data_IF_286165206514
#
_entry.id   IF_286165206514
#
_cell.length_a   1.000
_cell.length_b   1.000
_cell.length_c   1.000
_cell.angle_alpha   90.00
_cell.angle_beta   90.00
_cell.angle_gamma   90.00
#
_symmetry.space_group_name_H-M   'P 1'
#
loop_
_entity.id
_entity.type
_entity.pdbx_description
1 polymer ?
#
# COMPACT_ATOMS: atom_id res chain seq x y z
N UNK A 1 10.64 7.09 0.48
CA UNK A 1 9.76 8.17 -0.16
C UNK A 1 9.35 8.23 -1.92
N UNK A 2 10.26 8.33 -2.87
CA UNK A 2 9.70 8.31 -4.36
C UNK A 2 8.96 7.53 -4.82
N UNK A 3 8.92 6.41 -4.61
CA UNK A 3 8.08 4.89 -4.92
C UNK A 3 6.63 5.68 -3.69
N UNK A 4 6.45 5.83 -2.83
CA UNK A 4 5.36 6.28 -2.26
C UNK A 4 4.90 7.92 -2.87
N UNK A 5 5.44 8.97 -3.13
CA UNK A 5 5.59 9.43 -3.82
C UNK A 5 4.54 9.61 -5.42
N UNK A 6 5.23 8.35 -5.63
CA UNK A 6 4.67 8.32 -7.26
C UNK A 6 3.26 7.48 -7.31
N UNK A 7 3.36 6.83 -6.34
CA UNK A 7 1.90 5.79 -5.87
C UNK A 7 0.66 6.53 -5.78
N UNK A 8 1.26 6.92 -3.74
CA UNK A 8 0.36 7.51 -3.18
C UNK A 8 0.04 9.41 -3.43
N UNK A 9 1.50 9.67 -3.64
CA UNK A 9 1.55 10.99 -3.48
C UNK A 9 1.31 11.57 -5.18
N UNK A 10 0.75 10.93 -5.65
CA UNK A 10 0.59 11.19 -7.09
C UNK A 10 -0.93 11.83 -7.03
N UNK A 11 -1.98 11.35 -6.26
CA UNK A 11 -3.40 11.44 -6.14
C UNK A 11 -3.54 12.56 -4.76
N UNK A 12 -3.02 11.82 -3.53
CA UNK A 12 -3.04 13.21 -2.73
C UNK A 12 -2.15 14.48 -2.38
N UNK A 13 -1.36 14.42 -2.93
CA UNK A 13 -0.45 15.72 -2.70
C UNK A 13 -1.09 16.83 -3.81
N UNK A 14 -2.01 16.45 -4.72
CA UNK A 14 -2.62 17.13 -5.97
C UNK A 14 -3.55 18.38 -4.73
N UNK A 15 -4.33 17.12 -3.67
CA UNK A 15 -5.85 17.63 -3.51
C UNK A 15 -5.23 18.07 -1.64
N UNK A 16 -4.31 18.15 -1.36
CA UNK A 16 -3.28 18.72 0.44
C UNK A 16 -3.12 19.77 -0.20
N UNK A 17 -2.26 19.56 -1.26
CA UNK A 17 -0.89 20.79 -1.07
C UNK A 17 -1.09 21.70 -2.95
N UNK A 18 -2.06 21.43 -3.44
CA UNK A 18 -2.47 22.01 -4.71
C UNK A 18 -1.22 21.46 -5.98
N UNK A 19 -0.54 20.35 -5.86
CA UNK A 19 0.40 20.49 -6.90
C UNK A 19 1.09 19.14 -6.87
N UNK A 20 1.61 17.95 -7.41
CA UNK A 20 2.03 16.74 -7.30
C UNK A 20 3.37 16.60 -6.51
N UNK A 21 3.68 15.32 -6.04
CA UNK A 21 5.37 15.47 -5.27
C UNK A 21 6.21 16.23 -5.78
N UNK A 22 7.61 16.50 -5.12
CA UNK A 22 8.11 17.39 -6.08
C UNK A 22 9.47 16.25 -6.60
N UNK A 23 9.13 15.10 -5.96
CA UNK A 23 9.82 14.11 -6.73
C UNK A 23 9.25 13.41 -8.60
N UNK A 24 8.35 13.90 -8.40
CA UNK A 24 7.35 13.38 -9.81
C UNK A 24 8.02 14.74 -10.84
N UNK A 25 7.44 15.72 -10.34
CA UNK A 25 8.68 17.26 -11.09
C UNK A 25 9.74 17.04 -11.28
N UNK A 26 10.48 16.81 -10.46
CA UNK A 26 12.08 16.83 -11.15
C UNK A 26 12.16 15.65 -12.36
N UNK A 27 11.48 14.71 -12.12
CA UNK A 27 11.12 13.50 -13.06
C UNK A 27 10.62 13.38 -13.82
N UNK A 28 9.45 14.13 -14.62
CA UNK A 28 8.50 13.78 -15.27
C UNK A 28 9.15 15.29 -15.92
N UNK A 29 9.00 16.10 -15.35
CA UNK A 29 9.21 17.72 -15.92
C UNK A 29 8.17 18.36 -16.78
N UNK A 30 8.27 18.44 -17.90
CA UNK A 30 6.78 18.69 -19.05
C UNK A 30 5.88 17.66 -19.18
N UNK A 31 6.00 16.76 -18.68
CA UNK A 31 5.62 14.99 -19.13
C UNK A 31 4.36 15.63 -17.74
N UNK A 32 4.52 16.14 -16.82
CA UNK A 32 3.56 15.89 -15.92
C UNK A 32 3.06 17.75 -16.14
N UNK A 33 1.34 17.27 -15.93
CA UNK A 33 0.44 18.38 -16.13
C UNK A 33 0.50 19.48 -15.19
N UNK A 34 0.49 20.82 -15.60
CA UNK A 34 0.42 21.96 -14.54
C UNK A 34 -0.70 21.89 -13.73
N UNK A 35 -1.16 22.42 -12.90
CA UNK A 35 -2.37 22.90 -12.35
C UNK A 35 -2.67 24.64 -12.76
N UNK A 36 -3.25 24.98 -13.01
CA UNK A 36 -3.91 26.46 -13.23
C UNK A 36 -4.50 26.54 -11.41
N UNK A 37 -4.22 28.15 -10.99
CA UNK A 37 -4.72 28.36 -9.93
C UNK A 37 -6.24 28.01 -9.39
N UNK A 38 -6.72 28.61 -10.76
CA UNK A 38 -8.01 27.71 -10.33
C UNK A 38 -8.65 26.20 -10.70
N UNK A 39 -7.86 25.19 -11.18
CA UNK A 39 -7.69 23.94 -10.65
C UNK A 39 -7.57 23.20 -9.53
N UNK A 40 -6.02 24.55 -8.73
CA UNK A 40 -5.63 23.92 -7.66
C UNK A 40 -6.54 24.26 -6.58
N UNK A 41 -7.13 25.85 -6.37
CA UNK A 41 -8.43 25.87 -5.68
C UNK A 41 -9.68 24.70 -5.28
N UNK A 42 -10.23 24.59 -6.96
CA UNK A 42 -10.76 23.41 -7.12
C UNK A 42 -10.83 22.49 -6.48
N UNK A 43 -9.85 21.38 -6.70
CA UNK A 43 -9.10 20.02 -6.10
C UNK A 43 -8.62 20.44 -4.86
N UNK A 44 -7.97 21.21 -4.12
CA UNK A 44 -7.79 21.77 -2.96
C UNK A 44 -8.85 21.72 -1.93
N UNK A 45 -9.57 20.95 -1.53
CA UNK A 45 -10.76 20.57 -0.75
C UNK A 45 -10.37 19.25 0.40
N UNK A 46 -11.28 19.87 1.48
CA UNK A 46 -11.16 19.05 2.67
C UNK A 46 -11.43 17.70 2.09
N UNK A 47 -11.08 16.58 2.43
CA UNK A 47 -11.55 15.33 2.20
C UNK A 47 -12.12 14.91 3.50
N UNK A 48 -13.48 14.01 3.88
CA UNK A 48 -13.49 13.77 4.88
C UNK A 48 -12.84 12.94 5.69
N UNK A 49 -12.05 11.52 4.69
CA UNK A 49 -11.57 10.31 4.82
C UNK A 49 -10.78 10.58 3.99
N UNK A 50 -9.43 9.12 4.05
CA UNK A 50 -8.57 8.46 3.42
C UNK A 50 -9.26 7.26 3.57
N UNK A 51 -9.66 6.29 2.27
CA UNK A 51 -10.08 4.99 1.95
C UNK A 51 -8.44 4.59 1.84
N UNK A 52 -7.94 3.35 2.61
CA UNK A 52 -6.59 3.04 2.13
C UNK A 52 -6.61 1.30 1.80
N UNK A 53 -6.63 0.90 0.63
CA UNK A 53 -6.49 -0.78 -0.22
C UNK A 53 -5.03 -0.44 0.75
N UNK A 54 -4.32 -1.45 1.03
CA UNK A 54 -2.92 -2.04 1.85
C UNK A 54 -3.12 -3.42 1.71
N UNK A 55 -2.38 -3.84 0.80
CA UNK A 55 -1.91 -5.88 1.36
C UNK A 55 -0.80 -6.01 1.32
N UNK A 56 0.56 -5.59 0.84
CA UNK A 56 1.54 -6.06 1.33
C UNK A 56 2.66 -4.29 1.17
N UNK A 57 4.19 -4.63 1.39
CA UNK A 57 4.78 -3.93 1.35
C UNK A 57 6.30 -4.65 0.98
N UNK A 58 7.40 -3.18 0.33
CA UNK A 58 8.39 -4.05 -0.67
C UNK A 58 9.66 -3.05 -0.03
N UNK A 59 10.57 -3.54 0.30
CA UNK A 59 11.77 -2.72 0.82
C UNK A 59 12.08 -2.26 -0.70
N UNK A 60 12.47 -1.46 -1.10
CA UNK A 60 13.13 -0.57 -2.30
C UNK A 60 14.46 -0.16 -2.12
N UNK A 61 15.37 -0.73 -3.56
CA UNK A 61 16.39 -0.08 -3.67
C UNK A 61 16.51 1.37 -5.07
N UNK A 62 17.47 2.09 -4.58
CA UNK A 62 17.56 2.97 -5.61
C UNK A 62 18.55 2.29 -6.54
N UNK A 63 18.07 2.46 -8.30
CA UNK A 63 18.87 1.78 -9.37
C UNK A 63 18.26 2.58 -10.68
N UNK A 64 19.43 2.76 -11.12
CA UNK A 64 19.50 4.01 -12.47
C UNK A 64 18.52 3.31 -13.89
N UNK A 65 19.28 2.15 -13.96
CA UNK A 65 18.50 1.12 -15.26
C UNK A 65 17.60 0.17 -14.73
N UNK A 66 16.55 0.12 -14.01
CA UNK A 66 15.64 -1.08 -13.76
C UNK A 66 15.36 -1.49 -14.93
N UNK A 67 15.47 -2.88 -15.10
CA UNK A 67 14.73 -3.70 -16.49
C UNK A 67 13.26 -3.41 -16.54
N UNK A 68 12.71 -2.81 -15.69
CA UNK A 68 11.47 -3.10 -15.82
C UNK A 68 10.38 -2.08 -16.26
N UNK A 69 9.14 -2.37 -16.21
CA UNK A 69 8.09 -0.81 -17.08
C UNK A 69 8.95 -0.07 -17.13
N UNK A 70 8.41 0.85 -17.87
CA UNK A 70 8.31 2.57 -18.24
C UNK A 70 8.27 2.95 -16.64
N UNK A 71 6.84 2.84 -15.80
CA UNK A 71 7.05 3.82 -14.46
C UNK A 71 7.60 3.27 -13.50
N UNK A 72 8.53 1.77 -13.45
CA UNK A 72 9.59 1.94 -12.48
C UNK A 72 10.94 2.89 -12.84
N UNK A 73 11.26 2.28 -14.48
CA UNK A 73 12.12 3.36 -14.77
C UNK A 73 11.91 4.60 -14.31
N UNK A 74 11.03 5.46 -14.59
CA UNK A 74 10.94 6.50 -14.32
C UNK A 74 11.16 6.98 -13.05
N UNK A 75 10.98 6.21 -11.83
CA UNK A 75 11.08 6.04 -10.52
C UNK A 75 12.73 5.96 -10.24
N UNK A 76 13.52 5.39 -11.28
CA UNK A 76 14.66 4.48 -10.47
C UNK A 76 14.70 4.09 -9.41
N UNK A 77 13.78 2.96 -9.15
CA UNK A 77 13.40 2.48 -7.97
C UNK A 77 13.45 0.43 -8.47
N UNK A 78 14.07 -0.25 -7.51
CA UNK A 78 13.69 -1.70 -7.91
C UNK A 78 13.12 -2.20 -6.71
N UNK A 79 12.27 -3.04 -6.98
CA UNK A 79 11.35 -3.96 -5.87
C UNK A 79 12.44 -4.98 -4.87
N UNK A 80 12.58 -5.31 -3.80
CA UNK A 80 13.60 -5.98 -3.29
C UNK A 80 12.71 -6.57 -1.82
N UNK A 81 12.92 -8.23 -2.14
CA UNK A 81 12.08 -9.12 -1.94
C UNK A 81 12.65 -9.38 -0.52
N UNK A 82 14.40 -9.13 -0.52
CA UNK A 82 15.02 -9.69 1.07
C UNK A 82 16.24 -8.69 1.65
N UNK A 83 16.46 -8.85 2.67
CA UNK A 83 17.34 -8.22 3.69
C UNK A 83 18.50 -7.69 2.25
N UNK A 84 19.57 -7.42 2.84
CA UNK A 84 20.76 -7.84 2.50
C UNK A 84 21.32 -8.70 3.36
N UNK A 85 21.02 -9.39 3.83
CA UNK A 85 21.29 -10.58 5.36
C UNK A 85 20.74 -11.51 4.74
N UNK A 86 19.94 -11.62 3.05
CA UNK A 86 19.43 -12.75 2.71
C UNK A 86 17.91 -13.19 2.97
N UNK A 87 17.96 -12.47 4.05
CA UNK A 87 16.02 -12.71 4.93
C UNK A 87 14.89 -12.38 3.90
N UNK A 88 14.11 -12.85 4.02
CA UNK A 88 12.92 -12.66 3.23
C UNK A 88 12.36 -11.46 4.09
N UNK A 89 11.14 -10.63 3.20
CA UNK A 89 10.80 -9.52 4.20
C UNK A 89 9.24 -9.91 4.98
N UNK A 90 8.77 -10.98 4.51
CA UNK A 90 7.98 -11.51 4.59
C UNK A 90 7.82 -13.32 4.10
N UNK A 91 6.42 -13.97 4.63
CA UNK A 91 6.51 -14.94 4.04
C UNK A 91 5.30 -14.79 3.00
N UNK A 92 5.53 -15.64 1.46
CA UNK A 92 4.21 -15.40 0.75
C UNK A 92 3.39 -15.68 0.46
N UNK A 93 2.91 -15.32 0.13
CA UNK A 93 1.19 -15.96 -0.27
C UNK A 93 0.75 -16.58 -1.64
N UNK A 94 -0.18 -17.08 -2.10
CA UNK A 94 -0.55 -17.57 -3.21
C UNK A 94 -0.13 -16.29 -4.49
N UNK A 95 -0.37 -15.31 -4.61
CA UNK A 95 0.05 -14.42 -5.47
C UNK A 95 1.59 -14.25 -5.24
N UNK A 96 2.28 -14.26 -6.45
CA UNK A 96 3.50 -14.13 -6.44
C UNK A 96 3.88 -12.82 -6.15
N UNK A 97 3.04 -11.51 -6.04
CA UNK A 97 3.17 -9.91 -5.47
C UNK A 97 2.67 -10.06 -3.99
N UNK A 98 2.12 -11.08 -3.19
CA UNK A 98 1.71 -10.12 -2.02
C UNK A 98 2.80 -11.01 -0.96
N UNK A 99 3.27 -10.31 0.15
CA UNK A 99 3.96 -10.93 0.98
C UNK A 99 3.59 -10.03 2.30
N UNK A 100 3.85 -11.52 3.22
CA UNK A 100 3.00 -10.80 5.15
C UNK A 100 3.88 -9.87 5.39
N UNK A 101 3.69 -8.75 5.51
CA UNK A 101 4.39 -7.53 5.93
C UNK A 101 3.83 -6.56 6.69
N UNK A 102 3.05 -7.34 8.21
CA UNK A 102 2.12 -6.21 8.67
C UNK A 102 2.99 -4.67 9.52
N UNK A 103 4.18 -4.60 9.33
CA UNK A 103 4.85 -3.80 10.11
C UNK A 103 5.12 -2.58 8.89
N UNK A 104 4.72 -2.26 7.73
CA UNK A 104 4.46 -2.18 6.66
C UNK A 104 3.79 -1.15 6.56
N UNK A 105 2.16 -1.57 7.14
CA UNK A 105 0.99 -1.07 7.10
C UNK A 105 1.22 -0.33 8.70
N UNK A 106 1.36 -0.61 9.56
CA UNK A 106 1.98 0.77 10.99
C UNK A 106 3.04 1.62 9.98
N UNK A 107 3.99 1.56 9.18
CA UNK A 107 4.89 2.50 9.13
C UNK A 107 4.23 3.45 8.14
N UNK A 108 3.39 2.89 6.78
CA UNK A 108 2.55 3.81 6.21
C UNK A 108 1.57 4.70 6.86
N UNK A 109 0.54 3.78 7.64
CA UNK A 109 -0.35 4.22 8.76
C UNK A 109 0.28 6.22 9.43
N UNK A 110 1.34 5.55 9.96
CA UNK A 110 2.26 7.10 10.87
C UNK A 110 2.80 7.83 9.67
N UNK A 111 3.46 7.68 8.44
CA UNK A 111 3.70 8.18 7.54
C UNK A 111 2.37 9.11 6.53
N UNK A 112 1.60 8.75 6.71
CA UNK A 112 0.10 9.26 6.11
C UNK A 112 0.09 10.34 7.40
N UNK A 113 -0.25 9.85 8.16
CA UNK A 113 -0.36 11.07 9.30
C UNK A 113 0.57 11.34 9.69
N UNK A 114 1.57 12.07 9.67
CA UNK A 114 2.80 12.73 9.36
C UNK A 114 2.59 14.00 8.25
N UNK A 115 2.23 12.99 6.95
CA UNK A 115 2.47 14.18 5.96
C UNK A 115 1.49 14.75 5.54
N UNK A 116 0.20 14.24 5.86
CA UNK A 116 -1.28 15.10 5.65
C UNK A 116 -1.97 15.56 6.54
N UNK A 117 -1.45 15.58 7.90
CA UNK A 117 -1.88 16.23 9.18
C UNK A 117 -3.01 15.32 9.85
N UNK A 118 -2.47 14.65 9.98
CA UNK A 118 -3.48 13.51 10.90
C UNK A 118 -4.75 13.04 10.59
N UNK A 119 -4.95 12.80 8.84
CA UNK A 119 -6.74 13.16 8.41
C UNK A 119 -7.27 11.49 9.14
N UNK A 120 -8.44 11.27 9.14
CA UNK A 120 -9.40 10.05 9.35
C UNK A 120 -9.11 9.04 8.01
N UNK A 121 -8.35 7.91 8.73
CA UNK A 121 -8.32 7.07 8.18
C UNK A 121 -8.97 5.33 8.16
N UNK A 122 -9.75 5.01 6.86
CA UNK A 122 -10.48 4.11 6.99
C UNK A 122 -9.50 2.93 5.97
N UNK A 123 -9.08 2.11 6.72
CA UNK A 123 -8.33 0.70 5.46
C UNK A 123 -9.55 -0.30 5.12
N UNK A 124 -9.98 0.15 3.81
CA UNK A 124 -11.27 -0.48 3.14
C UNK A 124 -10.82 -1.61 2.31
N UNK A 125 -9.06 -1.94 2.15
CA UNK A 125 -9.07 -3.29 1.79
C UNK A 125 -7.75 -3.60 2.57
N UNK A 126 -8.14 -4.87 3.02
CA UNK A 126 -6.83 -6.09 3.45
C UNK A 126 -7.09 -7.32 3.95
N UNK A 127 -5.91 -8.41 3.62
CA UNK A 127 -6.14 -9.11 2.95
C UNK A 127 -5.52 -10.15 2.05
N UNK A 128 -5.43 -11.36 2.35
CA UNK A 128 -4.90 -12.47 1.70
C UNK A 128 -5.02 -13.49 0.74
N UNK A 129 -4.47 -13.98 -0.47
CA UNK A 129 -5.05 -14.99 -0.81
C UNK A 129 -4.19 -16.28 -0.52
N UNK A 130 -4.73 -17.67 -0.34
CA UNK A 130 -4.28 -18.79 -0.37
C UNK A 130 -4.41 -19.90 -1.67
N UNK A 131 -3.54 -20.94 -1.94
CA UNK A 131 -3.82 -21.62 -3.02
C UNK A 131 -5.23 -22.65 -2.71
N UNK A 132 -5.69 -23.23 -3.73
CA UNK A 132 -7.12 -23.99 -3.74
C UNK A 132 -6.42 -25.12 -3.89
N UNK A 133 -6.02 -25.89 -2.34
CA UNK A 133 -6.03 -26.98 -2.56
C UNK A 133 -6.59 -28.07 -3.05
N UNK A 134 -6.86 -28.40 -4.12
CA UNK A 134 -8.22 -29.46 -3.91
C UNK A 134 -8.17 -30.88 -3.66
N UNK A 135 -6.98 -31.71 -2.92
CA UNK A 135 -6.99 -32.70 -2.71
C UNK A 135 -7.14 -32.38 0.04
N UNK A 136 -7.11 -31.12 -0.43
CA UNK A 136 -7.59 -30.77 0.98
C UNK A 136 -8.75 -30.82 1.80
N UNK A 137 -9.02 -32.02 2.93
CA UNK A 137 -10.27 -31.95 3.55
C UNK A 137 -10.80 -30.86 3.97
N UNK A 138 -12.48 -30.80 3.87
CA UNK A 138 -13.01 -29.49 4.44
C UNK A 138 -12.73 -29.21 6.00
N UNK A 139 -12.24 -30.29 6.74
CA UNK A 139 -11.66 -29.92 8.13
C UNK A 139 -10.08 -28.89 8.14
N UNK A 140 -8.87 -29.25 7.04
CA UNK A 140 -7.95 -28.56 6.80
C UNK A 140 -8.39 -26.92 6.23
N UNK A 141 -8.90 -27.28 4.86
CA UNK A 141 -9.40 -25.99 4.57
C UNK A 141 -10.55 -24.60 5.78
N UNK A 142 -10.93 -25.61 6.46
CA UNK A 142 -11.80 -24.50 7.68
C UNK A 142 -10.82 -24.04 8.78
N UNK A 143 -9.44 -24.80 8.71
CA UNK A 143 -8.84 -24.61 9.83
C UNK A 143 -7.34 -23.61 9.00
N UNK A 144 -7.77 -22.48 8.77
CA UNK A 144 -6.89 -21.27 8.12
C UNK A 144 -6.17 -20.61 9.20
N UNK A 145 -5.46 -21.22 9.52
CA UNK A 145 -3.94 -20.73 10.36
C UNK A 145 -3.30 -19.61 9.79
N UNK A 146 -3.33 -19.66 8.52
CA UNK A 146 -2.37 -18.45 7.65
C UNK A 146 -3.36 -17.35 7.43
N UNK A 147 -4.75 -17.19 7.01
CA UNK A 147 -5.33 -16.54 7.41
C UNK A 147 -5.56 -15.21 8.64
N UNK A 148 -5.52 -16.44 9.77
CA UNK A 148 -6.01 -16.07 10.76
C UNK A 148 -4.66 -15.46 11.43
N UNK A 149 -3.36 -15.90 10.95
CA UNK A 149 -1.78 -15.19 11.39
C UNK A 149 -1.89 -13.58 10.58
N UNK A 150 -2.23 -13.78 9.59
CA UNK A 150 -2.22 -12.40 8.53
C UNK A 150 -3.08 -11.36 9.45
N UNK A 151 -4.33 -11.73 9.72
CA UNK A 151 -5.19 -10.79 9.97
C UNK A 151 -4.81 -10.34 11.60
N UNK A 152 -4.55 -11.24 12.82
CA UNK A 152 -3.87 -10.65 13.89
C UNK A 152 -2.57 -10.38 14.04
N UNK A 153 -1.61 -10.40 12.84
CA UNK A 153 -0.37 -9.37 12.45
C UNK A 153 -0.71 -8.33 11.70
N UNK A 154 -1.34 -8.05 11.44
CA UNK A 154 -2.02 -6.89 10.53
C UNK A 154 -3.10 -5.26 11.52
N UNK A 155 -4.08 -6.63 11.92
CA UNK A 155 -4.50 -5.76 13.14
C UNK A 155 -3.70 -4.96 14.22
N UNK A 156 -2.94 -5.97 14.67
CA UNK A 156 -1.63 -5.59 15.95
C UNK A 156 -0.69 -4.11 15.37
N UNK A 157 -0.76 -3.87 13.88
CA UNK A 157 -0.04 -3.15 13.55
C UNK A 157 -0.90 -1.87 13.02
N UNK A 158 -2.45 -2.23 13.08
CA UNK A 158 -3.15 -0.78 13.31
C UNK A 158 -3.08 -0.37 14.29
N UNK A 159 -3.63 -1.53 15.46
CA UNK A 159 -3.15 -0.87 17.24
C UNK A 159 -2.36 -0.41 17.49
N UNK A 160 -1.37 -0.53 16.72
CA UNK A 160 0.00 0.16 17.50
C UNK A 160 0.27 1.26 16.53
N UNK A 161 -0.23 1.64 15.56
CA UNK A 161 -0.48 3.16 14.99
C UNK A 161 -1.51 3.94 15.59
N UNK A 162 -2.70 3.36 16.50
CA UNK A 162 -3.34 3.89 16.98
C UNK A 162 -2.89 4.57 18.53
N UNK A 163 -2.11 3.56 18.86
CA UNK A 163 -1.55 4.11 20.09
C UNK A 163 -0.21 4.93 19.43
N UNK A 164 0.07 4.90 18.42
CA UNK A 164 1.03 6.46 18.12
C UNK A 164 0.40 7.28 17.70
N UNK A 165 -0.88 7.47 17.73
CA UNK A 165 -1.87 8.79 17.69
C UNK A 165 -2.81 9.04 16.09
N UNK A 166 -2.48 7.81 15.35
CA UNK A 166 -2.88 8.01 14.29
C UNK A 166 -4.80 7.49 14.36
N UNK A 167 -5.01 8.15 13.60
CA UNK A 167 -6.40 8.28 13.28
C UNK A 167 -7.12 7.42 12.09
N UNK A 168 -6.94 6.03 12.98
CA UNK A 168 -7.74 5.05 12.09
C UNK A 168 -8.72 4.98 12.77
N UNK A 169 -9.76 4.63 11.54
CA UNK A 169 -11.51 4.56 12.33
C UNK A 169 -11.91 3.61 11.99
N UNK A 170 -11.61 3.06 11.09
CA UNK A 170 -12.67 1.52 10.37
C UNK A 170 -11.42 0.87 9.82
N UNK A 171 -11.76 -0.57 9.76
CA UNK A 171 -10.97 -1.90 9.17
C UNK A 171 -12.25 -2.63 8.47
N UNK A 172 -11.32 -3.24 6.91
CA UNK A 172 -12.31 -3.82 6.40
C UNK A 172 -11.66 -4.78 5.84
N UNK A 173 -12.28 -6.39 5.70
CA UNK A 173 -11.27 -7.16 5.46
C UNK A 173 -11.53 -7.65 4.10
N UNK A 174 -10.33 -8.11 2.95
CA UNK A 174 -11.03 -8.17 1.78
C UNK A 174 -10.86 -9.51 1.33
N UNK A 175 -11.12 -10.40 1.40
CA UNK A 175 -12.64 -10.45 1.12
C UNK A 175 -13.66 -10.75 2.02
N UNK A 176 -15.29 -10.83 1.89
CA UNK A 176 -16.04 -11.71 3.32
C UNK A 176 -16.20 -12.84 2.48
N UNK A 177 -16.12 -13.23 1.57
CA UNK A 177 -16.45 -14.22 0.70
C UNK A 177 -15.58 -14.47 -0.61
N UNK A 178 -15.15 -15.64 -1.16
CA UNK A 178 -14.15 -15.84 -2.07
C UNK A 178 -14.93 -14.98 -3.74
N UNK A 179 -14.14 -14.58 -4.17
CA UNK A 179 -15.02 -13.20 -5.46
C UNK A 179 -13.97 -13.82 -6.55
N UNK A 180 -14.08 -13.32 -7.56
CA UNK A 180 -13.59 -12.83 -9.31
C UNK A 180 -12.62 -12.22 -8.84
N UNK A 181 -10.90 -12.71 -9.07
CA UNK A 181 -9.71 -12.42 -8.11
C UNK A 181 -8.76 -12.09 -9.24
N UNK A 182 -9.84 -11.41 -10.63
CA UNK A 182 -9.12 -10.96 -11.74
C UNK A 182 -8.35 -11.82 -12.69
N UNK A 183 -6.95 -12.08 -12.97
CA UNK A 183 -6.26 -13.22 -13.26
C UNK A 183 -6.02 -14.72 -12.57
N UNK A 184 -6.80 -14.69 -11.24
CA UNK A 184 -6.50 -15.82 -10.79
C UNK A 184 -7.74 -16.58 -10.62
N UNK A 185 -8.45 -15.52 -10.86
CA UNK A 185 -10.07 -16.70 -10.91
C UNK A 185 -11.13 -16.47 -9.94
#
# INVERSE_FOLDING_TARGET
QRRIDFQFGWFLDPIYFGDYPESMRERLGSDLPTFSEKEKEFIRNKIDFIGLNHYTSRLIAHRQNPEDVYFYQVQQVERIEKWNSGEKIGERAASEWLFIVPWGLHKLLNYIAKKYDNPAIYITENGMDEEDDQSATLEQVLNDTTRVGYFKGYLASVAQAIKDGVDVRGYFAWSFLDNFEWAMG
#
